data_IF_962226784764
#
_entry.id   IF_962226784764
#
_cell.length_a   1.000
_cell.length_b   1.000
_cell.length_c   1.000
_cell.angle_alpha   90.00
_cell.angle_beta   90.00
_cell.angle_gamma   90.00
#
_symmetry.space_group_name_H-M   'P 1'
#
loop_
_entity.id
_entity.type
_entity.pdbx_description
1 polymer ?
#
# COMPACT_ATOMS: atom_id res chain seq x y z
N UNK A 1 -1.84 6.32 9.65
CA UNK A 1 -1.36 4.67 9.44
C UNK A 1 -2.43 4.27 10.84
N UNK A 2 -2.02 4.44 11.78
CA UNK A 2 -2.25 3.65 13.06
C UNK A 2 -4.44 3.49 13.02
N UNK A 3 -4.80 4.74 12.60
CA UNK A 3 -6.65 4.33 12.37
C UNK A 3 -6.79 3.37 11.91
N UNK A 4 -5.86 3.10 9.91
CA UNK A 4 -6.31 2.23 9.31
C UNK A 4 -6.14 0.61 9.81
N UNK A 5 -5.36 0.57 10.45
CA UNK A 5 -5.00 -0.58 11.27
C UNK A 5 -5.48 -1.04 11.79
N UNK A 6 -5.93 -0.35 12.83
CA UNK A 6 -7.65 -1.00 13.39
C UNK A 6 -8.37 -1.11 12.70
N UNK A 7 -8.75 -0.86 12.00
CA UNK A 7 -10.31 -0.42 11.44
C UNK A 7 -9.79 -1.96 10.43
N UNK A 8 -8.74 -1.86 9.40
CA UNK A 8 -8.71 -2.92 8.12
C UNK A 8 -8.32 -4.57 9.59
N UNK A 9 -8.06 -4.57 10.79
CA UNK A 9 -7.82 -5.53 11.43
C UNK A 9 -6.18 -6.21 10.93
N UNK A 10 -4.90 -5.26 10.32
CA UNK A 10 -4.05 -5.31 10.29
C UNK A 10 -2.98 -4.87 10.94
N UNK A 11 -1.78 -5.35 11.50
CA UNK A 11 -0.78 -4.88 11.82
C UNK A 11 -0.15 -3.55 11.49
N UNK A 12 0.11 -2.69 12.22
CA UNK A 12 0.51 -1.42 11.59
C UNK A 12 1.90 -1.42 11.02
N UNK A 13 2.95 -2.96 11.01
CA UNK A 13 3.80 -2.67 10.70
C UNK A 13 3.54 -2.97 8.61
N UNK A 14 2.60 -3.74 8.50
CA UNK A 14 2.02 -4.55 7.52
C UNK A 14 1.11 -3.16 6.85
N UNK A 15 0.32 -2.01 6.95
CA UNK A 15 -0.09 -1.04 6.54
C UNK A 15 1.43 -0.18 6.21
N UNK A 16 2.28 0.17 7.29
CA UNK A 16 3.50 0.61 6.86
C UNK A 16 4.42 0.19 5.98
N UNK A 17 4.35 -0.70 5.59
CA UNK A 17 5.37 -0.89 4.45
C UNK A 17 4.53 -1.44 2.98
N UNK A 18 3.46 -1.16 3.00
CA UNK A 18 2.43 -1.28 1.79
C UNK A 18 2.13 0.52 1.65
N UNK A 19 2.53 1.19 2.39
CA UNK A 19 2.67 2.71 2.22
C UNK A 19 3.83 3.40 1.93
N UNK A 20 4.82 2.78 2.52
CA UNK A 20 6.21 2.85 1.67
C UNK A 20 6.90 2.60 0.40
N UNK A 21 6.36 0.61 -0.26
CA UNK A 21 6.32 0.71 -1.03
C UNK A 21 5.01 -0.11 -1.55
N UNK A 22 4.05 0.61 -2.60
CA UNK A 22 2.84 0.07 -2.48
C UNK A 22 2.73 -0.87 -3.76
N UNK A 23 3.95 -0.98 -4.75
CA UNK A 23 4.57 -2.49 -5.07
C UNK A 23 4.67 -3.70 -4.30
N UNK A 24 4.57 -3.62 -3.49
CA UNK A 24 5.17 -4.84 -2.73
C UNK A 24 4.25 -5.69 -2.71
N UNK A 25 4.53 -7.41 -3.05
CA UNK A 25 3.64 -8.11 -3.00
C UNK A 25 2.65 -8.33 -1.70
N UNK A 26 1.66 -8.08 -1.97
CA UNK A 26 0.39 -8.17 -0.60
C UNK A 26 -0.83 -9.73 -1.28
N UNK A 27 -1.23 -10.36 -0.20
CA UNK A 27 -2.01 -11.25 -0.25
C UNK A 27 -3.80 -10.34 -1.14
N UNK A 28 -4.63 -11.14 -1.59
CA UNK A 28 -5.82 -10.36 -1.83
C UNK A 28 -6.77 -10.29 -0.54
N UNK A 29 -6.61 -10.95 0.46
CA UNK A 29 -7.38 -10.77 1.62
C UNK A 29 -6.74 -9.82 2.20
N UNK A 30 -5.40 -8.77 1.97
CA UNK A 30 -4.45 -8.05 2.78
C UNK A 30 -6.13 -6.52 1.94
N UNK A 31 -5.64 -6.64 0.36
CA UNK A 31 -6.04 -5.74 -0.22
C UNK A 31 -7.55 -5.76 0.40
N UNK A 32 -8.63 -6.50 0.56
CA UNK A 32 -9.55 -6.25 0.49
C UNK A 32 -10.11 -5.95 2.20
N UNK A 33 -8.83 -6.21 2.90
CA UNK A 33 -9.33 -5.46 4.77
C UNK A 33 -8.87 -4.39 4.79
N UNK A 34 -8.05 -3.49 3.41
CA UNK A 34 -8.13 -2.34 3.29
C UNK A 34 -9.03 -1.63 2.80
N UNK A 35 -9.71 -1.92 1.76
CA UNK A 35 -10.62 -1.98 1.01
C UNK A 35 -11.95 -1.32 1.49
N UNK A 36 -12.35 -2.59 2.35
CA UNK A 36 -13.18 -2.29 3.35
C UNK A 36 -13.37 -1.13 4.48
N UNK A 37 -11.70 -1.11 4.98
CA UNK A 37 -11.44 -0.24 6.09
C UNK A 37 -11.80 1.18 5.40
N UNK A 38 -11.20 1.25 4.19
CA UNK A 38 -11.86 2.67 3.35
C UNK A 38 -13.08 3.12 3.39
N UNK A 39 -13.68 1.86 2.46
CA UNK A 39 -15.21 2.07 2.25
C UNK A 39 -15.02 2.41 0.72
N UNK A 40 -14.24 1.75 -0.11
CA UNK A 40 -13.62 1.67 -1.74
C UNK A 40 -13.93 0.73 -2.06
N UNK A 41 -14.14 0.39 -3.23
CA UNK A 41 -14.03 -0.77 -4.05
C UNK A 41 -12.50 -0.99 -4.10
N UNK A 42 -12.00 -2.33 -4.23
CA UNK A 42 -10.28 -2.90 -4.03
C UNK A 42 -10.35 -2.47 -5.36
N UNK A 43 -11.28 -2.06 -6.77
CA UNK A 43 -10.24 -1.46 -7.92
C UNK A 43 -10.02 0.15 -7.97
N UNK A 44 -10.37 0.96 -6.78
CA UNK A 44 -10.05 2.25 -6.21
C UNK A 44 -8.30 2.28 -5.94
N UNK A 45 -8.19 1.04 -5.10
CA UNK A 45 -6.72 0.72 -4.33
C UNK A 45 -5.65 0.15 -5.81
N UNK A 46 -6.64 -0.67 -6.44
CA UNK A 46 -5.58 -1.84 -7.73
C UNK A 46 -5.34 -0.94 -9.29
N UNK A 47 -4.08 -0.29 -9.34
CA UNK A 47 -4.01 0.33 -10.57
C UNK A 47 -3.43 -0.45 -11.69
N UNK A 48 -3.42 -1.07 -12.83
CA UNK A 48 -2.43 -1.60 -13.96
C UNK A 48 -1.62 -0.78 -14.02
N UNK A 49 -0.42 -0.74 -13.71
CA UNK A 49 0.93 0.39 -13.83
C UNK A 49 1.95 -0.66 -14.71
N UNK A 50 2.19 -0.24 -15.72
CA UNK A 50 3.51 -0.98 -16.65
C UNK A 50 4.89 -1.04 -15.68
N UNK A 51 5.55 -2.63 -15.96
CA UNK A 51 6.57 -2.51 -15.24
C UNK A 51 7.68 -1.41 -14.97
N UNK A 52 7.87 -0.85 -16.05
CA UNK A 52 8.58 -0.34 -16.17
C UNK A 52 8.54 1.64 -15.42
N UNK A 53 7.67 1.93 -15.21
CA UNK A 53 6.81 2.84 -14.44
C UNK A 53 6.95 2.47 -12.77
N UNK A 54 6.56 1.11 -12.91
CA UNK A 54 6.73 0.98 -11.85
C UNK A 54 7.94 0.86 -10.87
N UNK A 55 9.02 0.47 -11.74
CA UNK A 55 10.58 0.07 -11.63
C UNK A 55 11.00 1.91 -11.40
N UNK A 56 10.92 2.63 -11.87
CA UNK A 56 10.98 4.08 -11.60
C UNK A 56 10.57 4.72 -10.47
N UNK A 57 8.87 4.58 -10.01
CA UNK A 57 8.98 5.21 -9.05
C UNK A 57 9.34 4.46 -7.93
N UNK A 58 9.57 2.89 -7.68
CA UNK A 58 10.14 2.44 -6.83
C UNK A 58 11.63 3.25 -6.30
N UNK A 59 12.32 3.11 -7.53
CA UNK A 59 14.21 3.67 -7.29
C UNK A 59 13.87 5.33 -6.87
N UNK A 60 12.66 6.16 -6.81
CA UNK A 60 12.33 7.53 -6.41
C UNK A 60 11.91 7.56 -5.01
N UNK A 61 10.68 6.41 -4.65
CA UNK A 61 10.42 6.22 -3.12
C UNK A 61 11.92 5.86 -2.61
N UNK A 62 12.60 5.04 -2.92
CA UNK A 62 14.05 4.62 -1.88
C UNK A 62 14.65 5.80 -1.89
N UNK A 63 15.07 6.72 -3.09
CA UNK A 63 16.04 7.87 -3.45
C UNK A 63 15.32 9.14 -2.31
N UNK A 64 14.23 9.05 -2.07
CA UNK A 64 13.41 10.09 -0.95
C UNK A 64 14.21 9.93 0.56
N UNK A 65 14.71 10.56 1.64
CA UNK A 65 15.38 10.18 2.67
C UNK A 65 13.68 10.06 3.59
N UNK A 66 13.44 9.25 4.35
CA UNK A 66 12.21 9.36 5.06
C UNK A 66 12.57 10.77 6.14
N UNK A 67 11.78 11.73 5.48
CA UNK A 67 11.75 13.26 5.80
C UNK A 67 11.07 13.14 7.75
N UNK A 68 12.35 13.71 8.24
CA UNK A 68 12.61 13.83 9.60
C UNK A 68 11.57 13.75 11.01
#
# INVERSE_FOLDING_TARGET
MHRLSLQAQLSYHVVREIFIDPYKPVSSDTINKIAEALGVPVTDIIEDVPKWQAEEERRRLKSQPEDS
#
